data_IF_524688373493
#
_entry.id   IF_524688373493
#
_cell.length_a   1.000
_cell.length_b   1.000
_cell.length_c   1.000
_cell.angle_alpha   90.00
_cell.angle_beta   90.00
_cell.angle_gamma   90.00
#
_symmetry.space_group_name_H-M   'P 1'
#
loop_
_entity.id
_entity.type
_entity.pdbx_description
1 polymer ?
#
# COMPACT_ATOMS: atom_id res chain seq x y z
N UNK A 1 -9.94 -47.40 -47.55
CA UNK A 1 -10.38 -46.14 -46.26
C UNK A 1 -9.50 -46.37 -44.74
N UNK A 2 -8.39 -46.35 -45.29
CA UNK A 2 -7.36 -46.42 -44.19
C UNK A 2 -7.65 -45.30 -42.59
N UNK A 3 -7.96 -46.98 -42.00
CA UNK A 3 -7.78 -46.49 -40.62
C UNK A 3 -6.96 -45.83 -39.86
N UNK A 4 -6.84 -44.96 -39.40
CA UNK A 4 -5.67 -44.50 -38.72
C UNK A 4 -5.39 -45.35 -37.42
N UNK A 5 -4.39 -46.00 -37.17
CA UNK A 5 -4.26 -46.70 -36.15
C UNK A 5 -4.12 -45.90 -35.22
N UNK A 6 -5.03 -45.96 -33.96
CA UNK A 6 -4.45 -45.53 -32.32
C UNK A 6 -3.26 -46.36 -31.83
N UNK A 7 -2.04 -45.51 -32.45
CA UNK A 7 -1.06 -46.62 -32.19
C UNK A 7 -0.65 -46.50 -30.74
N UNK A 8 -0.85 -45.65 -29.69
CA UNK A 8 -0.24 -45.31 -28.32
C UNK A 8 -1.56 -45.96 -27.92
N UNK A 9 -0.87 -47.48 -27.46
CA UNK A 9 -2.33 -48.10 -26.49
C UNK A 9 -1.98 -47.65 -24.70
N UNK A 10 -3.18 -47.93 -24.32
CA UNK A 10 -3.59 -46.51 -23.16
C UNK A 10 -2.89 -48.00 -22.33
N UNK A 11 -1.48 -47.81 -21.51
CA UNK A 11 -1.20 -48.53 -20.46
C UNK A 11 -2.14 -48.73 -19.42
N UNK A 12 -2.07 -49.70 -19.01
CA UNK A 12 -2.69 -49.71 -17.23
C UNK A 12 -2.82 -48.34 -16.41
N UNK A 13 -1.53 -47.35 -16.08
CA UNK A 13 -1.10 -46.53 -15.50
C UNK A 13 -1.65 -45.71 -16.03
N UNK A 14 -1.68 -45.39 -17.33
CA UNK A 14 -2.21 -44.03 -18.47
C UNK A 14 -3.92 -44.28 -18.20
N UNK A 15 -4.25 -45.15 -17.89
CA UNK A 15 -6.01 -45.95 -18.12
C UNK A 15 -6.13 -45.31 -16.46
N UNK A 16 -5.47 -45.44 -15.81
CA UNK A 16 -5.96 -44.92 -14.12
C UNK A 16 -5.79 -43.30 -14.46
N UNK A 17 -4.47 -42.85 -14.68
CA UNK A 17 -4.61 -41.65 -15.05
C UNK A 17 -5.97 -40.72 -15.50
N UNK A 18 -6.21 -41.22 -16.70
CA UNK A 18 -7.31 -41.18 -17.44
C UNK A 18 -8.34 -41.34 -16.76
N UNK A 19 -8.77 -42.08 -15.78
CA UNK A 19 -9.99 -42.26 -15.33
C UNK A 19 -9.91 -41.21 -13.91
N UNK A 20 -8.82 -40.96 -13.41
CA UNK A 20 -8.80 -39.37 -12.28
C UNK A 20 -8.97 -38.73 -13.22
N UNK A 21 -8.71 -38.39 -14.02
CA UNK A 21 -8.29 -36.93 -14.82
C UNK A 21 -9.92 -36.87 -15.59
N UNK A 22 -11.08 -37.71 -15.67
CA UNK A 22 -12.36 -37.64 -15.95
C UNK A 22 -13.20 -37.54 -15.10
N UNK A 23 -12.77 -38.07 -14.08
CA UNK A 23 -13.34 -37.73 -12.42
C UNK A 23 -13.17 -36.44 -11.66
N UNK A 24 -12.01 -36.07 -11.57
CA UNK A 24 -11.30 -35.09 -11.29
C UNK A 24 -11.22 -33.90 -11.45
N UNK A 25 -11.18 -33.18 -12.61
CA UNK A 25 -10.35 -32.21 -13.68
C UNK A 25 -11.43 -31.28 -13.23
N UNK A 26 -11.26 -30.18 -13.32
CA UNK A 26 -12.31 -29.36 -13.63
C UNK A 26 -12.81 -28.54 -14.91
N UNK A 27 -11.87 -28.66 -15.56
CA UNK A 27 -12.25 -28.69 -17.23
C UNK A 27 -12.99 -29.63 -18.07
N UNK A 28 -13.91 -29.00 -18.17
CA UNK A 28 -14.82 -30.01 -18.82
C UNK A 28 -14.38 -30.77 -19.98
N UNK A 29 -13.32 -30.26 -21.40
CA UNK A 29 -12.80 -30.28 -22.13
C UNK A 29 -11.78 -31.27 -22.20
N UNK A 30 -11.48 -31.13 -20.87
CA UNK A 30 -10.21 -32.34 -20.45
C UNK A 30 -10.53 -33.56 -20.08
N UNK A 31 -11.78 -33.33 -19.63
CA UNK A 31 -12.72 -34.49 -18.93
C UNK A 31 -13.42 -35.13 -20.37
N UNK A 32 -13.96 -34.88 -21.19
CA UNK A 32 -14.47 -35.80 -22.44
C UNK A 32 -13.51 -36.07 -23.04
N UNK A 33 -12.52 -35.35 -23.29
CA UNK A 33 -10.84 -36.12 -24.00
C UNK A 33 -10.55 -37.03 -23.28
N UNK A 34 -10.17 -37.19 -22.37
CA UNK A 34 -9.95 -38.46 -21.25
C UNK A 34 -11.26 -39.32 -21.58
N UNK A 35 -12.03 -39.42 -21.45
CA UNK A 35 -13.17 -40.26 -21.37
C UNK A 35 -13.24 -40.70 -23.05
N UNK A 36 -13.08 -39.85 -23.75
CA UNK A 36 -13.35 -40.44 -25.62
C UNK A 36 -12.01 -41.37 -25.42
N UNK A 37 -10.68 -40.86 -25.13
CA UNK A 37 -10.00 -42.27 -24.97
C UNK A 37 -10.22 -43.27 -24.19
N UNK A 38 -10.97 -43.01 -22.82
CA UNK A 38 -10.99 -44.58 -22.21
C UNK A 38 -12.16 -45.58 -22.84
N UNK A 39 -12.61 -44.78 -23.56
CA UNK A 39 -14.00 -45.41 -24.21
C UNK A 39 -13.48 -46.03 -25.68
N UNK A 40 -12.40 -45.34 -26.34
CA UNK A 40 -11.77 -46.11 -26.99
C UNK A 40 -10.81 -47.32 -27.05
N UNK A 41 -10.28 -46.97 -25.54
CA UNK A 41 -9.31 -48.06 -25.22
C UNK A 41 -10.41 -49.35 -24.58
N UNK A 42 -11.63 -49.33 -25.11
CA UNK A 42 -12.40 -50.41 -24.53
C UNK A 42 -13.07 -50.66 -25.83
N UNK A 43 -12.67 -50.77 -27.33
CA UNK A 43 -13.07 -51.06 -28.64
C UNK A 43 -14.08 -50.30 -29.17
N UNK A 44 -15.28 -49.03 -28.45
CA UNK A 44 -15.59 -48.01 -29.32
C UNK A 44 -15.27 -47.97 -30.35
N UNK A 45 -15.72 -47.90 -31.63
CA UNK A 45 -15.51 -47.25 -32.64
C UNK A 45 -15.63 -45.40 -33.07
N UNK A 46 -14.82 -44.62 -33.89
CA UNK A 46 -15.10 -43.68 -34.27
C UNK A 46 -16.67 -43.09 -34.29
N UNK A 47 -17.47 -44.08 -35.43
CA UNK A 47 -18.66 -43.32 -35.58
C UNK A 47 -19.71 -43.60 -33.90
N UNK A 48 -19.33 -44.85 -33.37
CA UNK A 48 -19.95 -44.68 -31.65
C UNK A 48 -19.34 -43.17 -30.88
N UNK A 49 -18.30 -43.23 -31.24
CA UNK A 49 -17.63 -41.81 -30.21
C UNK A 49 -18.18 -39.92 -30.56
N UNK A 50 -18.42 -40.32 -31.98
CA UNK A 50 -19.07 -39.14 -32.26
C UNK A 50 -20.61 -39.27 -32.10
N UNK A 51 -21.41 -40.60 -31.78
CA UNK A 51 -22.77 -40.06 -31.32
C UNK A 51 -22.30 -39.89 -30.12
N UNK A 52 -21.86 -40.02 -29.11
CA UNK A 52 -21.87 -40.07 -27.80
C UNK A 52 -21.48 -38.72 -27.01
N UNK A 53 -20.39 -38.59 -28.20
CA UNK A 53 -19.44 -36.68 -27.54
C UNK A 53 -20.52 -35.37 -28.55
N UNK A 54 -21.16 -35.94 -29.31
CA UNK A 54 -21.80 -34.81 -30.48
C UNK A 54 -21.10 -34.32 -31.21
N UNK A 55 -19.73 -34.58 -31.43
CA UNK A 55 -18.68 -33.74 -32.17
C UNK A 55 -18.58 -34.42 -33.53
N UNK A 56 -18.17 -33.95 -34.25
CA UNK A 56 -17.37 -34.36 -35.82
C UNK A 56 -16.42 -34.91 -35.62
N UNK A 57 -16.17 -36.56 -36.72
CA UNK A 57 -15.58 -37.02 -36.74
C UNK A 57 -14.07 -36.85 -36.39
N UNK A 58 -13.96 -35.46 -37.29
CA UNK A 58 -11.98 -34.51 -37.36
C UNK A 58 -12.22 -34.08 -36.03
N UNK A 59 -12.92 -33.50 -35.00
CA UNK A 59 -12.49 -33.64 -33.93
C UNK A 59 -12.62 -34.79 -33.10
N UNK A 60 -13.14 -35.78 -33.05
CA UNK A 60 -12.10 -37.23 -32.89
C UNK A 60 -10.69 -37.80 -32.92
N UNK A 61 -10.51 -37.56 -33.83
CA UNK A 61 -9.10 -37.63 -34.95
C UNK A 61 -7.91 -36.95 -34.15
N UNK A 62 -8.51 -35.25 -33.86
CA UNK A 62 -7.72 -34.01 -33.39
C UNK A 62 -7.35 -34.87 -31.82
N UNK A 63 -8.45 -35.20 -31.21
CA UNK A 63 -7.78 -35.52 -29.77
C UNK A 63 -7.44 -36.98 -29.83
N UNK A 64 -7.12 -37.94 -30.77
CA UNK A 64 -6.42 -38.73 -30.87
C UNK A 64 -5.21 -38.86 -31.36
N UNK A 65 -4.81 -37.37 -32.35
CA UNK A 65 -3.83 -36.66 -32.54
C UNK A 65 -3.12 -36.30 -31.59
N UNK A 66 -3.43 -35.38 -31.01
CA UNK A 66 -3.41 -34.63 -29.94
C UNK A 66 -2.46 -35.65 -28.47
N UNK A 67 -3.00 -36.77 -28.26
CA UNK A 67 -2.96 -37.52 -27.48
C UNK A 67 -1.35 -38.99 -27.97
N UNK A 68 -1.51 -39.09 -29.05
CA UNK A 68 -0.17 -39.42 -29.66
C UNK A 68 0.89 -38.25 -29.74
N UNK A 69 0.52 -37.31 -30.17
CA UNK A 69 1.77 -36.47 -29.92
C UNK A 69 2.38 -36.12 -28.68
N UNK A 70 1.36 -35.84 -28.11
CA UNK A 70 1.74 -34.98 -26.33
C UNK A 70 1.31 -35.81 -25.66
N UNK A 71 0.72 -37.34 -25.45
CA UNK A 71 0.09 -37.64 -24.04
C UNK A 71 -0.77 -36.92 -22.92
N UNK A 72 -0.58 -36.63 -21.92
CA UNK A 72 -1.27 -36.39 -21.44
C UNK A 72 -1.49 -34.53 -21.36
N UNK A 73 -0.57 -34.39 -21.99
CA UNK A 73 -0.49 -32.92 -22.15
C UNK A 73 -1.38 -32.59 -23.30
N UNK A 74 -1.78 -33.59 -24.25
CA UNK A 74 -2.31 -33.51 -25.52
C UNK A 74 -4.20 -33.63 -25.14
N UNK A 75 -4.47 -33.51 -23.71
CA UNK A 75 -5.69 -33.28 -23.32
C UNK A 75 -6.28 -31.85 -23.01
N UNK A 76 -5.17 -30.69 -23.04
CA UNK A 76 -5.31 -29.78 -22.52
C UNK A 76 -5.31 -28.95 -23.95
N UNK A 77 -6.03 -27.60 -24.15
CA UNK A 77 -5.78 -26.99 -25.17
C UNK A 77 -4.78 -26.12 -25.16
N UNK A 78 -4.03 -25.82 -26.67
CA UNK A 78 -2.77 -25.38 -26.39
C UNK A 78 -3.34 -23.76 -26.81
N UNK A 79 -2.14 -22.90 -25.44
CA UNK A 79 -1.82 -21.63 -25.74
C UNK A 79 -2.07 -21.02 -27.40
N UNK A 80 -2.79 -19.99 -27.37
CA UNK A 80 -3.14 -19.42 -28.33
C UNK A 80 -4.42 -19.30 -28.98
N UNK A 81 -5.60 -20.04 -28.29
CA UNK A 81 -6.68 -20.26 -28.92
C UNK A 81 -7.91 -19.30 -28.28
N UNK A 82 -7.42 -17.93 -28.17
CA UNK A 82 -8.31 -17.08 -26.95
C UNK A 82 -8.71 -16.09 -28.88
N UNK A 83 -8.77 -15.03 -28.16
CA UNK A 83 -9.20 -13.53 -29.36
C UNK A 83 -7.76 -12.86 -28.86
N UNK A 84 -7.10 -12.74 -30.48
CA UNK A 84 -5.69 -12.01 -30.14
C UNK A 84 -5.58 -10.80 -29.57
N UNK A 85 -4.81 -10.89 -28.57
CA UNK A 85 -4.83 -9.13 -28.30
C UNK A 85 -4.99 -7.84 -28.75
N UNK A 86 -5.57 -7.07 -28.32
CA UNK A 86 -5.67 -5.91 -29.33
C UNK A 86 -4.43 -5.29 -29.39
N UNK A 87 -3.23 -5.54 -28.40
CA UNK A 87 -2.40 -4.45 -28.80
C UNK A 87 -1.22 -5.20 -28.57
N UNK A 88 -0.40 -5.31 -29.45
CA UNK A 88 1.48 -5.64 -29.23
C UNK A 88 2.17 -5.60 -28.36
N UNK A 89 2.61 -6.50 -27.28
CA UNK A 89 3.54 -6.41 -25.78
C UNK A 89 4.18 -4.79 -26.38
N UNK A 90 5.10 -4.51 -26.78
CA UNK A 90 5.38 -3.39 -27.22
C UNK A 90 4.23 -1.75 -26.86
N UNK A 91 3.12 -1.96 -27.81
CA UNK A 91 1.77 -1.24 -27.35
C UNK A 91 1.63 -0.98 -26.48
N UNK A 92 1.39 -2.23 -25.26
CA UNK A 92 0.86 -2.26 -24.03
C UNK A 92 2.11 -1.47 -23.04
N UNK A 93 3.14 -1.57 -23.08
CA UNK A 93 4.41 -0.76 -22.59
C UNK A 93 4.01 0.87 -23.14
N UNK A 94 4.03 0.82 -24.01
CA UNK A 94 3.94 2.45 -24.20
C UNK A 94 2.30 3.02 -23.58
N UNK A 95 1.57 2.11 -23.62
CA UNK A 95 0.18 2.32 -23.07
C UNK A 95 0.81 2.47 -21.52
N UNK A 96 1.52 1.65 -20.79
CA UNK A 96 1.90 1.73 -19.48
C UNK A 96 2.58 2.74 -19.04
N UNK A 97 3.45 3.65 -19.96
CA UNK A 97 4.41 4.44 -20.12
C UNK A 97 3.05 6.39 -20.11
N UNK A 98 2.25 6.27 -20.83
CA UNK A 98 1.26 7.06 -21.32
C UNK A 98 0.94 7.32 -20.00
N UNK A 99 0.21 5.94 -19.28
CA UNK A 99 -0.50 6.16 -18.00
C UNK A 99 -0.03 6.50 -16.53
N UNK A 100 1.29 6.59 -17.05
CA UNK A 100 2.51 7.12 -16.15
C UNK A 100 2.61 8.56 -15.86
N UNK A 101 2.41 9.58 -17.36
CA UNK A 101 2.16 10.67 -17.46
C UNK A 101 1.10 11.38 -17.46
N UNK A 102 -0.44 10.42 -17.61
CA UNK A 102 -1.46 11.08 -17.34
C UNK A 102 -2.38 10.31 -16.25
N UNK A 103 -1.58 9.71 -15.27
CA UNK A 103 -2.27 9.01 -14.23
C UNK A 103 -4.02 9.16 -14.16
N UNK A 104 -4.71 10.28 -13.51
CA UNK A 104 -5.99 10.38 -13.46
C UNK A 104 -6.50 10.38 -15.06
N UNK A 105 -5.95 10.82 -15.84
CA UNK A 105 -6.85 11.39 -17.24
C UNK A 105 -7.01 9.96 -18.66
N UNK A 106 -7.14 9.06 -17.67
CA UNK A 106 -7.28 7.55 -19.04
C UNK A 106 -7.99 8.39 -20.22
N UNK A 107 -8.99 8.80 -20.06
CA UNK A 107 -9.40 9.78 -21.73
C UNK A 107 -7.95 10.28 -22.48
N UNK A 108 -7.42 11.22 -22.23
CA UNK A 108 -6.01 11.80 -22.41
C UNK A 108 -5.20 10.06 -23.70
N UNK A 109 -5.21 9.17 -22.21
CA UNK A 109 -4.79 7.86 -22.93
C UNK A 109 -5.09 7.11 -24.55
N UNK A 110 -6.88 7.45 -24.35
CA UNK A 110 -7.59 6.73 -25.13
C UNK A 110 -7.00 7.80 -26.92
N UNK A 111 -6.79 8.80 -26.39
CA UNK A 111 -6.87 9.84 -27.40
C UNK A 111 -6.07 9.50 -27.93
N UNK A 112 -4.38 9.78 -27.06
CA UNK A 112 -3.18 8.99 -27.93
C UNK A 112 -3.13 7.75 -28.53
N UNK A 113 -3.95 6.82 -28.05
CA UNK A 113 -3.58 5.54 -28.83
C UNK A 113 -4.68 5.49 -30.36
N UNK A 114 -5.56 6.36 -30.12
CA UNK A 114 -6.64 6.71 -31.46
C UNK A 114 -5.11 7.24 -32.43
N UNK A 115 -4.64 8.59 -32.17
CA UNK A 115 -3.58 9.33 -33.11
C UNK A 115 -2.86 8.56 -33.12
N UNK A 116 -1.99 7.69 -32.19
CA UNK A 116 -0.84 7.01 -32.59
C UNK A 116 -0.89 6.09 -33.54
N UNK A 117 -2.14 4.97 -33.47
CA UNK A 117 -2.42 3.75 -33.77
C UNK A 117 -3.71 3.73 -34.61
N UNK A 118 -4.69 4.75 -34.78
CA UNK A 118 -5.73 4.45 -35.13
C UNK A 118 -6.90 3.36 -34.50
N UNK A 119 -6.38 3.18 -33.67
CA UNK A 119 -7.15 1.92 -32.96
C UNK A 119 -8.31 2.69 -32.01
N UNK A 120 -9.26 2.78 -32.28
CA UNK A 120 -10.56 3.08 -31.03
C UNK A 120 -10.65 1.86 -30.14
N UNK A 121 -10.24 1.99 -29.01
CA UNK A 121 -10.85 0.94 -27.65
C UNK A 121 -11.78 1.93 -26.66
N UNK A 122 -12.62 0.38 -25.69
CA UNK A 122 -13.22 1.50 -24.74
C UNK A 122 -12.17 1.62 -23.65
N UNK A 123 -12.61 2.02 -22.33
CA UNK A 123 -11.71 2.50 -20.94
C UNK A 123 -11.70 1.42 -20.23
N UNK A 124 -13.05 0.11 -20.79
CA UNK A 124 -12.61 -1.12 -20.00
C UNK A 124 -11.45 -1.84 -20.36
N UNK A 125 -11.19 -1.61 -21.83
CA UNK A 125 -10.24 -2.51 -22.43
C UNK A 125 -8.54 -2.18 -22.55
N UNK A 126 -8.61 -0.12 -22.10
CA UNK A 126 -7.71 0.01 -21.13
C UNK A 126 -7.11 -0.19 -19.77
N UNK A 127 -8.37 -0.55 -19.26
CA UNK A 127 -8.02 -0.83 -17.94
C UNK A 127 -7.70 -2.25 -17.67
N UNK A 128 -8.13 -3.30 -18.66
CA UNK A 128 -7.85 -4.70 -18.78
C UNK A 128 -6.32 -4.46 -19.21
N UNK A 129 -5.81 -3.48 -20.32
CA UNK A 129 -4.39 -3.67 -20.47
C UNK A 129 -3.36 -3.24 -19.25
N UNK A 130 -4.14 -1.84 -18.44
CA UNK A 130 -3.22 -1.76 -17.56
C UNK A 130 -3.28 -2.40 -16.14
N UNK A 131 -3.79 -3.13 -16.02
CA UNK A 131 -4.19 -4.48 -15.17
C UNK A 131 -3.03 -5.67 -15.33
N UNK A 132 -3.03 -5.82 -16.63
CA UNK A 132 -2.11 -7.02 -17.30
C UNK A 132 -0.30 -6.31 -17.00
N UNK A 133 -0.53 -5.07 -16.91
CA UNK A 133 0.26 -4.53 -16.26
C UNK A 133 1.18 -3.86 -14.52
N UNK A 134 0.18 -5.04 -14.51
CA UNK A 134 0.48 -4.95 -12.67
C UNK A 134 0.08 -3.68 -12.12
N UNK A 135 -0.62 -2.88 -12.94
CA UNK A 135 -0.61 -1.54 -12.56
C UNK A 135 -2.20 -1.59 -12.16
N UNK A 136 -2.87 -0.57 -10.63
CA UNK A 136 -4.55 -0.66 -10.08
C UNK A 136 -4.27 0.80 -10.34
N UNK A 137 -5.67 1.11 -9.50
CA UNK A 137 -6.10 2.36 -9.44
C UNK A 137 -5.95 2.93 -7.73
N UNK A 138 -5.26 3.22 -7.35
CA UNK A 138 -4.48 3.83 -5.94
C UNK A 138 -4.86 5.18 -5.72
N UNK A 139 -5.05 5.22 -4.37
CA UNK A 139 -5.42 7.02 -3.82
C UNK A 139 -3.56 7.25 -4.06
N UNK A 140 -3.02 8.89 -4.35
CA UNK A 140 -1.92 8.75 -4.19
C UNK A 140 -1.75 9.86 -2.69
N UNK A 141 -0.28 9.28 -2.69
CA UNK A 141 0.54 9.82 -1.20
C UNK A 141 0.99 10.76 -1.57
N UNK A 142 0.26 11.88 -0.63
CA UNK A 142 1.03 13.21 -0.47
C UNK A 142 2.49 12.72 0.42
N UNK A 143 3.27 13.58 -0.28
CA UNK A 143 4.91 13.04 0.23
C UNK A 143 5.57 14.33 0.60
N UNK A 144 6.52 14.91 1.07
CA UNK A 144 6.59 16.34 1.77
C UNK A 144 8.02 16.48 0.43
N UNK A 145 7.61 17.79 -0.07
CA UNK A 145 7.95 18.22 -1.38
C UNK A 145 9.46 18.32 -1.11
N UNK A 146 10.48 17.81 -1.32
CA UNK A 146 12.00 17.66 -0.93
C UNK A 146 12.74 16.28 -0.96
N UNK A 147 14.07 16.48 -1.21
CA UNK A 147 14.89 15.18 -1.26
C UNK A 147 16.02 15.60 0.12
N UNK A 148 16.02 15.18 0.92
CA UNK A 148 17.17 14.95 1.87
C UNK A 148 18.55 14.96 1.62
N UNK A 149 19.59 15.48 1.69
CA UNK A 149 20.71 15.24 1.47
C UNK A 149 21.24 13.82 1.89
N UNK A 150 21.74 13.19 0.69
CA UNK A 150 21.43 11.67 1.38
C UNK A 150 22.84 11.12 2.14
N UNK A 151 23.93 11.91 2.23
CA UNK A 151 25.23 11.76 3.32
C UNK A 151 24.48 12.18 4.10
N UNK A 152 24.07 13.55 4.47
CA UNK A 152 23.99 14.23 5.79
C UNK A 152 22.66 13.15 6.44
N UNK A 153 21.59 13.06 5.35
CA UNK A 153 20.75 11.44 6.07
C UNK A 153 20.87 10.35 6.51
N UNK A 154 22.63 9.94 6.07
CA UNK A 154 22.98 9.03 6.01
C UNK A 154 24.07 8.64 7.53
N UNK A 155 24.37 10.18 7.92
CA UNK A 155 25.41 10.60 8.89
C UNK A 155 24.62 10.84 10.37
N UNK A 156 23.05 11.31 9.59
CA UNK A 156 22.50 11.59 10.79
C UNK A 156 21.88 10.56 11.63
N UNK A 157 21.06 9.74 10.63
CA UNK A 157 20.38 8.31 10.55
C UNK A 157 21.42 7.52 11.95
N UNK A 158 22.97 7.39 11.46
CA UNK A 158 24.03 6.73 12.33
C UNK A 158 24.11 7.54 13.84
N UNK A 159 24.19 8.76 13.65
CA UNK A 159 24.18 9.45 15.11
C UNK A 159 23.16 9.14 15.86
N UNK A 160 21.78 9.11 15.10
CA UNK A 160 20.65 9.34 15.99
C UNK A 160 20.61 7.57 16.44
N UNK A 161 20.95 6.48 15.90
CA UNK A 161 20.83 5.62 16.52
C UNK A 161 22.04 5.28 17.34
N UNK A 162 22.98 5.62 17.65
CA UNK A 162 23.95 6.11 18.80
C UNK A 162 22.87 6.77 19.88
N UNK A 163 22.30 7.57 19.69
CA UNK A 163 21.72 8.02 20.64
C UNK A 163 20.77 7.31 21.52
N UNK A 164 19.90 6.48 20.72
CA UNK A 164 19.31 5.41 20.48
C UNK A 164 19.75 4.41 22.01
N UNK A 165 21.11 4.01 21.56
CA UNK A 165 21.68 3.30 22.15
C UNK A 165 22.08 3.74 24.01
N UNK A 166 22.54 4.76 23.89
CA UNK A 166 22.69 5.22 24.88
C UNK A 166 21.77 5.79 26.31
N UNK A 167 20.27 5.96 25.18
CA UNK A 167 18.74 6.09 25.61
C UNK A 167 18.79 4.16 26.51
N UNK A 168 18.85 3.16 25.66
CA UNK A 168 18.40 2.06 26.09
C UNK A 168 19.43 1.46 27.09
N UNK A 169 21.32 2.14 27.21
CA UNK A 169 21.72 1.97 28.28
C UNK A 169 21.47 2.46 29.54
N UNK A 170 20.41 3.69 29.48
CA UNK A 170 20.38 4.22 30.82
C UNK A 170 20.76 5.70 30.79
N UNK A 171 21.77 5.74 29.87
CA UNK A 171 22.73 7.05 30.10
C UNK A 171 22.13 8.71 30.02
N UNK A 172 21.18 8.69 28.64
CA UNK A 172 20.70 9.73 28.66
C UNK A 172 18.76 9.67 28.42
N UNK A 173 18.24 10.70 28.55
CA UNK A 173 16.67 10.53 28.00
C UNK A 173 16.79 11.52 26.63
N UNK A 174 15.86 10.62 25.69
CA UNK A 174 15.88 10.79 24.36
C UNK A 174 14.15 11.49 23.88
N UNK A 175 13.89 12.76 23.76
CA UNK A 175 12.51 13.45 23.15
C UNK A 175 12.38 13.96 21.53
N UNK A 176 11.50 13.13 21.06
CA UNK A 176 11.59 13.31 20.27
C UNK A 176 10.16 15.29 20.13
N UNK A 177 10.76 15.99 19.57
CA UNK A 177 9.80 17.08 19.43
C UNK A 177 9.33 17.36 17.79
N UNK A 178 8.32 17.84 18.19
CA UNK A 178 7.00 18.44 16.41
C UNK A 178 6.15 19.03 16.87
N UNK A 179 5.52 19.74 15.91
CA UNK A 179 4.00 20.10 15.94
C UNK A 179 2.96 19.36 14.91
N UNK A 180 1.95 19.36 15.24
CA UNK A 180 1.26 18.92 14.80
C UNK A 180 -0.51 19.93 14.04
N UNK A 181 -1.11 19.60 13.45
CA UNK A 181 -2.71 20.26 13.88
C UNK A 181 -3.96 19.94 13.28
N UNK A 182 -4.82 19.74 14.03
CA UNK A 182 -5.88 19.43 13.77
C UNK A 182 -6.97 20.45 13.49
N UNK A 183 -8.02 19.99 12.71
CA UNK A 183 -9.06 21.20 12.08
C UNK A 183 -10.58 20.01 11.88
N UNK A 184 -11.83 20.17 11.33
CA UNK A 184 -12.66 19.89 11.10
C UNK A 184 -12.48 19.29 10.21
N UNK A 185 -11.56 18.41 9.66
CA UNK A 185 -11.46 18.10 7.60
C UNK A 185 -11.14 16.65 8.48
N UNK A 186 -11.72 15.21 8.69
CA UNK A 186 -10.87 14.31 9.15
C UNK A 186 -10.13 13.79 8.16
N UNK A 187 -9.04 13.15 8.43
CA UNK A 187 -8.07 12.94 7.81
C UNK A 187 -8.40 11.13 6.99
N UNK A 188 -9.22 10.45 7.85
CA UNK A 188 -9.82 9.50 7.28
C UNK A 188 -10.96 9.18 7.01
N UNK A 189 -11.98 9.73 5.52
CA UNK A 189 -13.09 9.71 4.70
C UNK A 189 -13.87 8.62 4.82
N UNK A 190 -13.51 7.65 5.31
CA UNK A 190 -14.24 6.03 4.69
C UNK A 190 -14.37 5.61 5.97
N UNK A 191 -15.61 4.93 6.21
CA UNK A 191 -16.65 4.23 7.01
C UNK A 191 -17.34 3.16 6.54
N UNK A 192 -17.82 2.56 7.34
CA UNK A 192 -18.80 1.27 7.59
C UNK A 192 -20.14 2.12 7.43
N UNK A 193 -20.76 2.17 5.85
CA UNK A 193 -22.05 2.49 6.67
C UNK A 193 -22.94 1.90 5.11
N UNK A 194 -24.23 1.63 5.51
CA UNK A 194 -25.42 0.88 4.78
C UNK A 194 -25.68 1.18 3.40
N UNK A 195 -25.33 0.19 2.77
CA UNK A 195 -25.32 -0.10 1.23
C UNK A 195 -26.54 1.17 0.82
N UNK A 196 -25.84 2.11 -0.14
CA UNK A 196 -26.97 3.25 -0.82
C UNK A 196 -27.38 4.40 0.60
N UNK A 197 -26.62 4.50 1.75
CA UNK A 197 -26.47 5.19 2.60
C UNK A 197 -25.39 6.22 2.33
N UNK A 198 -25.31 7.67 3.04
CA UNK A 198 -24.28 8.04 3.32
C UNK A 198 -24.34 8.85 4.62
N UNK A 199 -23.19 8.97 5.17
CA UNK A 199 -22.33 9.08 6.63
C UNK A 199 -22.28 10.73 5.73
N UNK A 200 -22.71 11.85 6.41
CA UNK A 200 -22.38 13.26 6.40
C UNK A 200 -21.66 13.48 7.29
N UNK A 201 -20.48 14.13 6.58
CA UNK A 201 -19.49 14.58 8.10
C UNK A 201 -19.76 16.38 7.39
N UNK A 202 -19.64 17.86 8.61
CA UNK A 202 -19.88 18.58 8.38
C UNK A 202 -19.03 19.42 7.52
N UNK A 203 -18.95 20.10 6.42
CA UNK A 203 -17.57 20.77 5.83
C UNK A 203 -18.01 22.13 6.21
N UNK A 204 -17.24 22.44 7.09
CA UNK A 204 -16.76 23.72 7.91
C UNK A 204 -15.48 23.98 7.39
N UNK A 205 -15.30 25.24 7.75
CA UNK A 205 -13.97 26.05 8.00
C UNK A 205 -13.58 26.62 9.43
N UNK A 206 -13.08 25.46 9.89
CA UNK A 206 -12.49 25.85 11.01
C UNK A 206 -11.23 26.60 11.41
N UNK A 207 -11.18 26.46 12.77
CA UNK A 207 -9.98 27.38 13.37
C UNK A 207 -8.84 25.92 13.30
N UNK A 208 -7.63 25.72 13.36
CA UNK A 208 -6.27 25.41 13.47
C UNK A 208 -6.25 25.29 14.80
N UNK A 209 -6.06 23.92 15.63
CA UNK A 209 -5.77 23.62 16.91
C UNK A 209 -4.33 22.96 16.53
N UNK A 210 -3.40 23.48 17.10
CA UNK A 210 -2.11 23.74 16.93
C UNK A 210 -1.92 22.65 18.14
N UNK A 211 -0.84 21.86 17.90
CA UNK A 211 -0.31 20.53 19.43
C UNK A 211 1.26 20.67 19.35
N UNK A 212 2.38 21.25 20.30
CA UNK A 212 3.32 20.33 20.35
C UNK A 212 3.44 19.38 21.32
N UNK A 213 4.42 18.75 20.94
CA UNK A 213 4.48 17.43 21.76
C UNK A 213 6.07 16.98 21.79
N UNK A 214 6.34 16.50 23.24
CA UNK A 214 7.70 16.20 22.74
C UNK A 214 7.19 14.83 23.69
N UNK A 215 7.32 13.55 23.22
CA UNK A 215 7.67 12.19 23.15
C UNK A 215 9.08 11.59 23.27
N UNK A 216 8.82 10.70 24.19
CA UNK A 216 9.95 9.48 24.07
C UNK A 216 9.45 8.38 23.80
N UNK A 217 10.56 7.08 24.05
CA UNK A 217 9.95 5.96 23.32
C UNK A 217 9.38 5.09 25.05
N UNK A 218 8.86 5.70 25.53
CA UNK A 218 8.22 5.26 26.72
C UNK A 218 7.16 5.59 27.04
N UNK A 219 6.03 6.17 26.03
CA UNK A 219 5.22 6.52 25.93
C UNK A 219 5.12 8.05 27.23
N UNK A 220 6.08 8.32 26.92
CA UNK A 220 5.79 9.62 28.29
C UNK A 220 5.65 10.78 27.25
N UNK A 221 4.58 11.71 27.17
CA UNK A 221 4.52 12.89 26.62
C UNK A 221 4.39 14.04 27.20
N UNK A 222 5.09 15.37 27.04
CA UNK A 222 4.53 16.35 27.36
C UNK A 222 4.03 16.94 25.93
N UNK A 223 2.66 18.19 26.34
CA UNK A 223 2.05 18.47 25.33
C UNK A 223 1.57 20.08 25.67
N UNK A 224 1.74 20.86 24.76
CA UNK A 224 1.14 22.47 24.72
C UNK A 224 -0.01 22.36 23.40
N UNK A 225 -1.36 22.72 23.51
CA UNK A 225 -2.40 22.95 22.70
C UNK A 225 -2.74 24.50 22.65
N UNK A 226 -2.69 24.91 21.22
CA UNK A 226 -2.95 26.32 20.83
C UNK A 226 -3.69 26.74 19.87
N UNK A 227 -4.72 27.78 19.89
CA UNK A 227 -5.39 27.55 18.04
C UNK A 227 -4.37 28.80 17.45
N UNK A 228 -3.33 29.60 18.07
CA UNK A 228 -2.76 30.38 17.56
C UNK A 228 -1.32 28.91 17.13
N UNK A 229 -0.60 30.19 16.31
CA UNK A 229 0.45 29.31 15.30
C UNK A 229 1.98 28.92 16.72
N UNK A 230 2.33 28.13 16.66
CA UNK A 230 3.30 27.76 17.40
C UNK A 230 4.55 28.37 16.98
N UNK A 231 5.21 29.33 17.79
CA UNK A 231 6.20 30.01 17.54
C UNK A 231 7.91 29.71 18.02
N UNK A 232 8.41 30.19 17.64
CA UNK A 232 10.01 30.04 18.79
C UNK A 232 9.94 30.30 19.98
N UNK A 233 9.25 31.37 20.20
CA UNK A 233 9.07 31.50 22.16
C UNK A 233 8.50 30.47 22.24
N UNK A 234 7.31 29.66 21.85
CA UNK A 234 6.73 29.13 22.48
C UNK A 234 7.16 27.37 22.50
N UNK A 235 8.16 27.48 21.73
CA UNK A 235 9.09 25.98 21.80
C UNK A 235 10.05 26.42 22.99
N UNK A 236 10.49 27.31 22.72
CA UNK A 236 11.59 27.70 24.26
C UNK A 236 11.10 27.64 25.56
N UNK A 237 9.66 28.52 25.63
CA UNK A 237 9.18 28.33 27.24
C UNK A 237 8.20 27.01 27.30
N UNK A 238 7.82 26.35 26.62
CA UNK A 238 7.63 24.61 26.52
C UNK A 238 8.96 23.97 26.95
N UNK A 239 10.26 23.90 26.09
CA UNK A 239 11.37 23.32 26.75
C UNK A 239 11.50 23.46 27.96
N UNK A 240 11.88 25.21 28.78
CA UNK A 240 11.91 25.68 29.78
C UNK A 240 11.00 25.26 30.88
N UNK A 241 10.05 25.03 30.36
CA UNK A 241 8.68 24.50 31.51
C UNK A 241 8.69 23.03 31.87
N UNK A 242 8.92 22.00 30.57
CA UNK A 242 8.72 20.53 30.61
C UNK A 242 10.17 20.48 31.17
N UNK A 243 11.68 20.72 30.98
CA UNK A 243 12.31 20.24 31.42
C UNK A 243 13.38 21.14 32.72
N UNK A 244 12.65 21.89 33.45
CA UNK A 244 12.51 22.96 34.54
C UNK A 244 13.80 22.27 35.13
N UNK A 245 13.82 20.75 35.29
CA UNK A 245 14.51 20.06 36.58
C UNK A 245 14.87 18.78 35.46
N UNK A 246 16.00 18.38 35.31
CA UNK A 246 16.87 17.61 34.76
C UNK A 246 18.17 17.13 35.31
N UNK A 247 17.57 15.57 35.87
CA UNK A 247 18.87 15.20 36.06
C UNK A 247 19.71 14.54 35.51
N UNK A 248 20.18 13.62 34.55
CA UNK A 248 20.79 13.57 33.42
C UNK A 248 20.02 13.84 32.30
N UNK A 249 21.65 13.70 31.43
CA UNK A 249 21.84 14.41 30.14
C UNK A 249 20.20 13.97 29.19
N UNK A 250 19.70 14.92 28.83
CA UNK A 250 18.30 15.01 27.94
C UNK A 250 18.24 15.81 26.64
N UNK A 251 18.13 14.87 25.09
CA UNK A 251 18.34 15.07 23.78
C UNK A 251 17.15 15.05 23.19
N UNK A 252 16.80 16.11 22.90
CA UNK A 252 15.73 16.20 22.15
C UNK A 252 16.02 16.57 20.49
N UNK A 253 15.30 15.58 19.72
CA UNK A 253 15.10 15.49 18.51
C UNK A 253 14.03 16.57 17.93
N UNK A 254 14.66 16.71 17.03
CA UNK A 254 13.64 17.57 15.77
C UNK A 254 14.04 17.88 14.48
N UNK A 255 12.88 18.36 13.78
CA UNK A 255 13.43 18.27 12.09
C UNK A 255 13.48 19.96 12.08
N UNK A 256 14.75 20.47 11.29
CA UNK A 256 15.21 21.46 10.81
C UNK A 256 14.08 22.17 10.00
N UNK A 257 13.62 23.21 11.06
CA UNK A 257 12.89 23.73 10.10
C UNK A 257 12.53 25.69 10.83
N UNK A 258 12.14 26.60 9.90
CA UNK A 258 12.25 27.76 10.40
C UNK A 258 12.23 28.49 11.90
N UNK A 259 11.25 27.92 12.60
CA UNK A 259 11.24 27.58 13.83
C UNK A 259 12.07 27.47 14.55
N UNK A 260 12.84 26.50 14.15
CA UNK A 260 13.51 25.52 15.35
C UNK A 260 15.03 26.26 15.20
N UNK A 261 15.60 26.83 13.97
CA UNK A 261 16.78 27.35 13.70
C UNK A 261 16.88 29.06 13.57
N UNK A 262 15.82 29.71 14.51
CA UNK A 262 15.85 30.86 14.68
C UNK A 262 17.01 31.54 15.94
N UNK A 263 17.07 32.78 15.08
CA UNK A 263 18.16 33.18 16.39
C UNK A 263 17.50 33.05 18.02
N UNK A 264 16.40 33.29 18.54
CA UNK A 264 16.00 32.92 19.83
C UNK A 264 16.21 31.74 20.44
N UNK A 265 16.35 30.69 19.48
CA UNK A 265 16.54 29.04 20.02
C UNK A 265 18.13 28.66 20.22
N UNK A 266 18.71 29.65 19.13
CA UNK A 266 20.40 29.43 18.98
C UNK A 266 20.74 30.36 20.59
N UNK A 267 20.32 31.45 21.24
CA UNK A 267 20.70 32.19 21.78
C UNK A 267 20.82 31.36 23.02
N UNK A 268 19.48 30.17 23.12
CA UNK A 268 19.27 29.58 24.54
C UNK A 268 20.02 27.93 24.56
N UNK A 269 20.82 27.91 23.43
CA UNK A 269 21.65 26.36 23.78
C UNK A 269 22.42 26.58 24.53
N UNK A 270 23.31 27.61 24.87
CA UNK A 270 24.29 27.30 25.85
C UNK A 270 23.82 27.45 27.18
N UNK A 271 22.56 28.08 27.75
CA UNK A 271 21.71 27.61 28.98
C UNK A 271 21.12 26.24 29.06
N UNK A 272 20.67 25.96 27.87
CA UNK A 272 20.46 24.64 27.92
C UNK A 272 21.21 23.49 28.29
N UNK A 273 22.45 23.44 27.51
CA UNK A 273 23.54 22.52 27.31
C UNK A 273 24.00 22.82 29.14
N UNK A 274 24.21 23.73 29.42
CA UNK A 274 24.76 24.04 31.20
C UNK A 274 23.33 23.61 32.03
N UNK A 275 22.01 22.87 31.03
CA UNK A 275 21.38 22.04 32.26
C UNK A 275 21.17 20.91 31.48
N UNK A 276 22.09 20.34 31.07
CA UNK A 276 22.09 18.90 30.47
C UNK A 276 21.03 18.70 29.25
N UNK A 277 20.35 19.85 28.94
CA UNK A 277 19.62 19.92 27.47
C UNK A 277 20.22 19.79 25.90
N UNK A 278 20.06 19.30 25.13
CA UNK A 278 20.75 19.10 23.65
C UNK A 278 19.97 19.05 22.90
N UNK A 279 19.97 19.99 22.01
CA UNK A 279 19.18 19.81 20.66
C UNK A 279 19.88 18.95 19.63
N UNK A 280 19.15 18.15 18.85
CA UNK A 280 19.69 17.28 18.09
C UNK A 280 18.52 17.67 16.44
N UNK A 281 19.55 18.14 15.83
CA UNK A 281 18.57 18.71 14.20
C UNK A 281 18.47 17.09 13.59
N UNK A 282 17.97 16.78 12.82
CA UNK A 282 17.07 16.10 12.07
C UNK A 282 17.81 16.52 10.70
N UNK A 283 17.84 16.03 9.64
CA UNK A 283 17.66 16.67 8.47
C UNK A 283 16.44 17.54 7.65
N UNK A 284 15.88 18.48 6.81
CA UNK A 284 14.54 18.61 6.40
C UNK A 284 14.07 17.55 5.62
N UNK A 285 13.08 17.54 5.61
CA UNK A 285 12.70 16.43 5.21
C UNK A 285 12.70 15.03 4.96
N UNK A 286 12.79 14.78 6.66
CA UNK A 286 13.27 13.50 6.74
C UNK A 286 12.19 12.89 8.22
N UNK A 287 11.20 12.84 8.28
CA UNK A 287 10.09 13.45 9.21
C UNK A 287 10.30 11.25 9.78
N UNK A 288 10.08 11.06 8.47
CA UNK A 288 10.32 9.47 9.23
C UNK A 288 11.83 8.76 10.50
N UNK A 289 12.68 9.81 10.52
CA UNK A 289 13.62 9.82 11.65
C UNK A 289 12.57 10.50 12.75
N UNK A 290 11.91 11.40 12.76
CA UNK A 290 11.11 11.60 13.89
C UNK A 290 9.93 10.99 14.52
N UNK A 291 10.08 10.44 15.83
CA UNK A 291 9.51 9.09 16.13
C UNK A 291 8.49 9.63 16.61
N UNK A 292 7.91 11.11 16.70
CA UNK A 292 6.50 11.61 17.31
C UNK A 292 5.87 11.66 15.87
N UNK A 293 6.33 11.56 14.65
CA UNK A 293 5.58 11.53 13.43
C UNK A 293 4.02 10.38 13.50
N UNK A 294 4.65 9.46 14.20
CA UNK A 294 3.97 8.14 14.48
C UNK A 294 2.99 8.33 15.37
N UNK A 295 2.67 9.02 16.37
CA UNK A 295 2.06 9.92 17.43
C UNK A 295 1.13 10.85 16.45
N UNK A 296 1.52 11.49 16.09
CA UNK A 296 0.65 12.19 14.83
C UNK A 296 -0.11 11.70 14.00
N UNK A 297 0.00 10.35 13.45
CA UNK A 297 -0.25 9.03 12.46
C UNK A 297 -1.29 8.43 13.07
N UNK A 298 -1.23 8.03 14.06
CA UNK A 298 -1.70 7.55 15.54
C UNK A 298 -3.40 8.23 15.37
N UNK A 299 -2.76 9.50 16.02
CA UNK A 299 -3.78 10.61 16.55
C UNK A 299 -4.86 10.73 15.04
N UNK A 300 -4.20 11.01 14.02
CA UNK A 300 -4.96 11.31 12.58
C UNK A 300 -5.99 10.47 11.72
N UNK A 301 -5.31 9.32 12.43
CA UNK A 301 -5.80 8.30 11.21
C UNK A 301 -6.55 7.11 11.98
N UNK A 302 -6.66 6.92 13.23
CA UNK A 302 -6.81 5.67 14.15
C UNK A 302 -7.63 6.32 15.43
N UNK A 303 -7.10 7.04 16.46
CA UNK A 303 -7.63 7.49 17.68
C UNK A 303 -8.64 8.37 17.90
N UNK A 304 -8.59 9.73 16.84
CA UNK A 304 -9.62 10.28 16.89
C UNK A 304 -10.99 9.83 16.13
N UNK A 305 -12.19 9.75 16.50
CA UNK A 305 -13.42 9.00 15.94
C UNK A 305 -13.73 10.38 15.10
N UNK A 306 -14.07 10.27 14.13
CA UNK A 306 -15.62 10.41 13.33
C UNK A 306 -16.66 11.26 14.40
N UNK A 307 -17.27 11.32 15.11
CA UNK A 307 -18.09 11.60 16.04
C UNK A 307 -17.14 13.15 16.72
N UNK A 308 -15.97 13.24 16.57
CA UNK A 308 -15.21 14.33 17.16
C UNK A 308 -15.22 15.09 16.29
N UNK A 309 -15.17 15.23 14.85
CA UNK A 309 -15.23 15.88 13.75
C UNK A 309 -16.97 16.86 13.75
N UNK A 310 -17.69 16.58 14.53
CA UNK A 310 -19.40 17.18 14.78
C UNK A 310 -19.18 18.72 15.00
N UNK A 311 -17.93 18.90 15.74
CA UNK A 311 -18.26 20.12 16.36
C UNK A 311 -16.37 20.36 16.70
N UNK A 312 -16.34 21.38 16.48
CA UNK A 312 -14.92 22.56 17.06
C UNK A 312 -14.57 22.21 18.23
N UNK A 313 -15.38 22.03 19.32
CA UNK A 313 -15.46 21.55 21.12
C UNK A 313 -15.19 19.93 21.05
N UNK A 314 -16.19 19.45 20.28
CA UNK A 314 -16.07 17.64 20.41
C UNK A 314 -14.37 17.82 19.92
N UNK A 315 -14.24 18.13 18.54
CA UNK A 315 -12.53 18.31 18.23
C UNK A 315 -11.34 18.77 19.40
N UNK A 316 -11.71 19.24 19.94
CA UNK A 316 -10.60 19.91 21.20
C UNK A 316 -10.91 19.16 22.29
N UNK A 317 -11.65 19.06 22.12
CA UNK A 317 -11.78 17.82 23.81
C UNK A 317 -11.40 16.67 23.86
N UNK A 318 -11.51 15.83 22.05
CA UNK A 318 -10.93 14.50 21.74
C UNK A 318 -9.35 14.63 22.09
N UNK A 319 -9.17 15.83 21.40
CA UNK A 319 -7.28 15.90 21.13
C UNK A 319 -7.06 15.64 22.77
N UNK A 320 -7.52 16.74 23.41
CA UNK A 320 -7.04 16.92 24.68
C UNK A 320 -6.85 15.75 25.72
N UNK A 321 -8.22 15.12 25.79
CA UNK A 321 -8.20 13.44 25.83
C UNK A 321 -7.12 12.18 25.70
N UNK A 322 -7.03 12.42 24.04
CA UNK A 322 -5.72 11.63 24.11
C UNK A 322 -4.63 11.77 24.14
N UNK A 323 -3.98 12.98 24.26
CA UNK A 323 -2.68 13.24 24.80
C UNK A 323 -2.68 13.42 26.12
N UNK A 324 -3.87 13.91 26.94
CA UNK A 324 -3.63 13.37 28.12
C UNK A 324 -3.83 11.78 29.09
N UNK A 325 -4.61 10.77 28.11
CA UNK A 325 -4.46 9.84 27.83
C UNK A 325 -3.39 8.80 27.54
N UNK A 326 -2.72 9.28 26.50
CA UNK A 326 -1.40 8.58 26.22
C UNK A 326 -0.23 8.61 27.11
N UNK A 327 0.35 7.14 27.18
CA UNK A 327 0.85 6.19 27.92
C UNK A 327 0.51 5.25 28.76
N UNK A 328 -1.38 5.72 28.91
CA UNK A 328 -2.17 4.81 29.34
C UNK A 328 -3.03 4.06 28.70
N UNK A 329 -3.96 4.86 27.86
CA UNK A 329 -5.18 4.55 27.32
C UNK A 329 -4.47 4.01 25.67
N UNK A 330 -3.51 5.09 25.25
CA UNK A 330 -3.45 5.18 24.16
C UNK A 330 -1.60 5.10 24.17
N UNK A 331 -1.72 3.80 23.86
CA UNK A 331 -0.25 3.40 24.13
C UNK A 331 0.64 2.67 22.13
N UNK A 332 1.80 3.52 21.86
CA UNK A 332 2.71 3.12 20.64
C UNK A 332 3.50 1.82 21.28
N UNK A 333 3.81 1.25 20.49
CA UNK A 333 4.48 -0.25 20.76
C UNK A 333 5.70 0.66 20.22
N UNK A 334 7.09 1.12 20.02
CA UNK A 334 8.08 0.95 19.42
C UNK A 334 8.50 -0.57 19.37
N UNK A 335 9.25 -0.95 18.17
CA UNK A 335 9.72 -2.30 17.91
C UNK A 335 10.67 -2.04 17.50
#
# INVERSE_FOLDING_TARGET
MNAMPFTRAVTPENRRLLQRIYRQSRHHAVRQRAHCLLLRSQGKSVAELVEIFLVSRKTIYNWFEAWETRSMTGLYDQPGRGRKPTFTPEQQEQIGQWSQEHPQKLKQVLDKIKEQWGTEVSQKTLTRVLKGLHKSWHRFRRVVGGCPDAQLYADKQAELENLKQLEDAGEIDLYYLDESGFCLIPYVPYGWQPIGGTLEIPSQRSQRLNVLGLMNRRNNLESYISTQSITSEVVIACIDTFFAQVDKRTVIVMVRSSIHTSQAIMDKLEEWKERKIELFELPSYSPELNLIEILWRFMKYEWIEVSAYRSWQSLVDYVEKVLREFGDMYVINFV
#
